data_IF_910001695068
#
_entry.id   IF_910001695068
#
_cell.length_a   1.000
_cell.length_b   1.000
_cell.length_c   1.000
_cell.angle_alpha   90.00
_cell.angle_beta   90.00
_cell.angle_gamma   90.00
#
_symmetry.space_group_name_H-M   'P 1'
#
loop_
_entity.id
_entity.type
_entity.pdbx_description
1 polymer ?
#
# COMPACT_ATOMS: atom_id res chain seq x y z
N UNK A 1 24.95 2.95 -12.39
CA UNK A 1 24.59 1.46 -11.76
C UNK A 1 23.05 1.91 -11.84
N UNK A 2 22.34 0.71 -11.50
CA UNK A 2 21.10 0.20 -11.40
C UNK A 2 20.97 0.70 -10.20
N UNK A 3 19.51 1.59 -9.88
CA UNK A 3 18.63 1.78 -8.74
C UNK A 3 18.84 0.84 -8.12
N UNK A 4 18.18 1.09 -6.41
CA UNK A 4 18.15 -0.14 -5.29
C UNK A 4 16.55 -0.13 -6.00
N UNK A 5 16.09 0.15 -5.77
CA UNK A 5 14.62 -0.17 -6.47
C UNK A 5 14.60 -1.09 -7.56
N UNK A 6 15.26 -0.60 -8.59
CA UNK A 6 15.15 -1.32 -9.78
C UNK A 6 16.00 -2.76 -9.49
N UNK A 7 16.65 -2.75 -9.06
CA UNK A 7 17.56 -3.92 -8.39
C UNK A 7 16.47 -5.15 -7.16
N UNK A 8 16.06 -4.87 -6.58
CA UNK A 8 14.78 -5.35 -5.80
C UNK A 8 13.76 -5.95 -6.14
N UNK A 9 13.41 -4.96 -7.68
CA UNK A 9 11.85 -5.59 -8.31
C UNK A 9 12.72 -6.86 -8.99
N UNK A 10 13.77 -7.07 -9.33
CA UNK A 10 14.54 -7.91 -10.32
C UNK A 10 14.94 -9.25 -9.71
N UNK A 11 14.94 -9.04 -8.10
CA UNK A 11 15.34 -10.23 -6.98
C UNK A 11 14.46 -11.70 -7.34
N UNK A 12 13.24 -11.27 -7.43
CA UNK A 12 12.47 -11.71 -7.64
C UNK A 12 11.36 -11.87 -8.46
N UNK A 13 11.44 -12.10 -9.88
CA UNK A 13 10.24 -11.87 -10.46
C UNK A 13 9.15 -12.57 -10.43
N UNK A 14 9.57 -13.62 -10.17
CA UNK A 14 8.03 -14.30 -10.17
C UNK A 14 7.04 -14.37 -9.12
N UNK A 15 7.70 -14.08 -7.92
CA UNK A 15 7.51 -13.72 -6.59
C UNK A 15 5.80 -13.00 -6.64
N UNK A 16 7.18 -11.76 -7.09
CA UNK A 16 6.36 -9.99 -7.37
C UNK A 16 5.34 -10.58 -8.53
N UNK A 17 5.34 -11.31 -9.44
CA UNK A 17 4.18 -11.56 -10.57
C UNK A 17 3.33 -12.18 -10.04
N UNK A 18 3.09 -13.48 -9.20
CA UNK A 18 2.23 -14.09 -8.55
C UNK A 18 1.70 -13.60 -7.67
N UNK A 19 2.56 -12.88 -6.30
CA UNK A 19 1.75 -11.28 -5.30
C UNK A 19 0.71 -10.60 -6.45
N UNK A 20 1.15 -9.96 -7.28
CA UNK A 20 0.60 -9.14 -8.43
C UNK A 20 -0.52 -9.32 -9.35
N UNK A 21 -0.61 -10.46 -9.26
CA UNK A 21 -1.82 -11.30 -10.21
C UNK A 21 -2.54 -12.20 -10.02
N UNK A 22 -2.92 -12.32 -8.83
CA UNK A 22 -3.74 -13.14 -7.76
C UNK A 22 -4.77 -13.71 -8.28
N UNK A 23 -5.89 -14.50 -8.19
CA UNK A 23 -6.82 -14.53 -8.62
C UNK A 23 -7.65 -13.80 -8.03
N UNK A 24 -7.88 -13.22 -6.48
CA UNK A 24 -8.81 -12.27 -5.88
C UNK A 24 -8.53 -11.00 -7.19
N UNK A 25 -7.73 -10.72 -7.46
CA UNK A 25 -8.07 -9.55 -8.65
C UNK A 25 -8.18 -9.74 -9.77
N UNK A 26 -8.24 -10.76 -10.23
CA UNK A 26 -8.42 -11.37 -11.68
C UNK A 26 -9.94 -11.34 -11.45
N UNK A 27 -10.44 -11.56 -10.20
CA UNK A 27 -12.19 -11.89 -10.06
C UNK A 27 -12.88 -10.51 -9.46
N UNK A 28 -11.73 -9.38 -9.07
CA UNK A 28 -11.93 -8.18 -8.57
C UNK A 28 -12.01 -7.51 -10.23
N UNK A 29 -11.24 -7.49 -10.99
CA UNK A 29 -11.61 -6.76 -12.20
C UNK A 29 -12.73 -7.73 -13.49
N UNK A 30 -13.20 -8.86 -12.97
CA UNK A 30 -14.21 -9.42 -14.07
C UNK A 30 -15.24 -9.35 -13.53
N UNK A 31 -15.45 -8.64 -12.37
CA UNK A 31 -16.71 -8.15 -11.62
C UNK A 31 -17.37 -9.78 -10.57
N UNK A 32 -16.72 -10.44 -10.32
CA UNK A 32 -17.23 -11.92 -10.20
C UNK A 32 -16.51 -12.00 -8.78
N UNK A 33 -15.97 -11.02 -8.00
CA UNK A 33 -15.69 -11.13 -6.40
C UNK A 33 -16.97 -11.27 -5.47
N UNK A 34 -17.60 -12.19 -4.63
CA UNK A 34 -18.63 -12.01 -3.80
C UNK A 34 -18.42 -10.80 -2.99
N UNK A 35 -19.30 -10.34 -2.54
CA UNK A 35 -19.64 -9.28 -1.56
C UNK A 35 -19.18 -10.02 -0.11
N UNK A 36 -18.86 -11.43 0.33
CA UNK A 36 -19.13 -11.87 1.44
C UNK A 36 -17.35 -11.75 1.54
N UNK A 37 -16.47 -12.14 0.35
CA UNK A 37 -14.81 -12.24 0.19
C UNK A 37 -14.55 -10.75 -0.05
N UNK A 38 -14.98 -9.63 -0.29
CA UNK A 38 -14.51 -8.62 -0.43
C UNK A 38 -14.60 -7.97 1.30
N UNK A 39 -15.72 -8.35 1.48
CA UNK A 39 -15.83 -8.19 3.34
C UNK A 39 -14.75 -8.82 4.17
N UNK A 40 -14.74 -9.85 4.10
CA UNK A 40 -13.58 -10.46 4.52
C UNK A 40 -11.85 -9.83 4.35
N UNK A 41 -11.78 -10.10 2.85
CA UNK A 41 -10.46 -8.89 2.53
C UNK A 41 -10.57 -7.96 3.33
N UNK A 42 -11.22 -6.59 3.01
CA UNK A 42 -11.26 -5.38 3.55
C UNK A 42 -11.21 -5.26 5.09
N UNK A 43 -12.30 -6.28 5.99
CA UNK A 43 -11.68 -6.33 7.44
C UNK A 43 -10.78 -6.23 7.50
N UNK A 44 -9.70 -7.47 6.86
CA UNK A 44 -7.88 -7.59 6.94
C UNK A 44 -7.20 -6.35 6.53
N UNK A 45 -7.73 -5.89 5.51
CA UNK A 45 -6.70 -4.66 5.20
C UNK A 45 -7.54 -3.49 5.91
N UNK A 46 -8.35 -3.23 6.49
CA UNK A 46 -8.32 -2.14 7.15
C UNK A 46 -7.22 -2.22 8.51
N UNK A 47 -7.34 -3.27 9.28
CA UNK A 47 -6.35 -4.31 10.26
C UNK A 47 -4.96 -3.46 9.90
N UNK A 48 -4.16 -4.15 8.80
CA UNK A 48 -3.64 -3.86 7.64
C UNK A 48 -2.84 -2.00 8.03
N UNK A 49 -3.97 -1.36 7.60
CA UNK A 49 -3.73 -0.13 7.72
C UNK A 49 -3.51 0.51 9.07
N UNK A 50 -4.21 0.25 9.72
CA UNK A 50 -3.85 0.73 11.18
C UNK A 50 -2.32 0.03 11.93
N UNK A 51 -1.94 -0.68 11.24
CA UNK A 51 -0.80 -1.36 11.68
C UNK A 51 0.30 -0.31 10.62
N UNK A 52 -0.07 -0.18 9.56
CA UNK A 52 0.66 1.17 8.79
C UNK A 52 0.80 2.44 9.64
N UNK A 53 -0.29 3.10 10.00
CA UNK A 53 -0.14 4.30 11.14
C UNK A 53 1.08 4.00 12.49
N UNK A 54 1.27 2.99 12.96
CA UNK A 54 2.26 2.99 14.03
C UNK A 54 3.49 2.71 13.50
N UNK A 55 4.13 1.83 11.72
CA UNK A 55 4.69 1.87 11.36
C UNK A 55 5.54 3.05 11.04
N UNK A 56 4.34 4.04 10.18
CA UNK A 56 5.16 5.68 9.92
C UNK A 56 5.64 6.26 10.81
N UNK A 57 4.82 6.07 11.94
CA UNK A 57 5.42 6.85 13.25
C UNK A 57 6.89 6.49 14.01
N UNK A 58 7.21 5.38 14.14
CA UNK A 58 8.30 4.89 14.23
C UNK A 58 9.29 5.24 13.30
N UNK A 59 9.25 5.29 11.49
CA UNK A 59 10.16 5.79 10.90
C UNK A 59 10.43 7.63 11.01
N UNK A 60 8.83 8.02 11.51
CA UNK A 60 9.50 9.58 11.47
C UNK A 60 10.12 9.56 12.57
N UNK A 61 10.34 8.86 14.20
CA UNK A 61 11.09 8.89 15.30
C UNK A 61 12.38 9.13 14.92
N UNK A 62 13.07 8.36 13.47
CA UNK A 62 13.93 8.44 13.31
C UNK A 62 14.71 9.52 12.65
N UNK A 63 14.03 10.38 11.88
CA UNK A 63 14.56 11.61 11.13
C UNK A 63 14.99 13.06 11.68
N UNK A 64 16.10 13.22 11.62
CA UNK A 64 17.01 14.04 12.55
C UNK A 64 17.00 15.24 11.30
N UNK A 65 15.99 16.72 11.87
CA UNK A 65 16.24 17.65 10.96
C UNK A 65 17.62 18.19 11.18
N UNK A 66 17.88 19.00 9.82
CA UNK A 66 19.21 19.70 10.12
C UNK A 66 18.95 20.81 10.94
N UNK A 67 20.01 21.62 11.91
CA UNK A 67 19.79 22.97 12.22
C UNK A 67 19.83 23.93 12.01
N UNK A 68 20.57 23.98 10.58
CA UNK A 68 20.55 25.44 9.84
C UNK A 68 20.13 25.03 8.44
N UNK A 69 19.52 25.88 8.06
CA UNK A 69 18.62 26.18 7.09
C UNK A 69 20.10 27.41 5.94
N UNK A 70 20.02 26.82 5.00
CA UNK A 70 20.96 27.77 3.37
C UNK A 70 19.71 28.23 2.93
N UNK A 71 19.21 29.77 2.89
CA UNK A 71 19.01 30.11 1.33
C UNK A 71 19.01 29.58 0.71
N UNK A 72 18.39 29.28 -0.51
CA UNK A 72 18.45 28.54 -1.61
C UNK A 72 19.11 27.23 -1.93
N UNK A 73 18.93 27.12 -1.16
CA UNK A 73 19.28 25.31 -1.53
C UNK A 73 17.94 24.42 -1.29
N UNK A 74 17.59 23.61 -2.18
CA UNK A 74 16.64 22.36 -2.46
C UNK A 74 16.38 22.16 -0.62
N UNK A 75 15.06 21.90 -0.45
CA UNK A 75 14.76 21.05 0.69
C UNK A 75 15.70 20.10 1.17
N UNK A 76 16.26 19.96 2.33
CA UNK A 76 17.05 18.49 2.97
C UNK A 76 16.54 17.35 2.82
N UNK A 77 17.25 16.29 2.78
CA UNK A 77 16.52 15.12 2.12
C UNK A 77 15.53 14.74 3.75
N UNK A 78 16.29 14.82 4.81
CA UNK A 78 15.37 14.56 5.90
C UNK A 78 14.08 15.06 6.23
N UNK A 79 14.49 16.94 5.49
CA UNK A 79 12.92 17.17 5.35
C UNK A 79 11.99 16.72 4.26
N UNK A 80 12.53 16.34 2.84
CA UNK A 80 11.60 15.60 2.22
C UNK A 80 10.96 14.42 2.43
N UNK A 81 11.52 13.54 3.21
CA UNK A 81 10.76 12.40 3.78
C UNK A 81 10.31 12.53 5.18
N UNK A 82 10.40 13.62 5.46
CA UNK A 82 9.37 13.95 6.73
C UNK A 82 7.66 14.24 6.05
N UNK A 83 8.25 15.28 4.84
CA UNK A 83 6.23 15.69 4.27
C UNK A 83 6.40 13.91 3.85
N UNK A 84 7.03 12.97 2.72
CA UNK A 84 6.53 12.28 2.48
C UNK A 84 5.85 11.76 3.49
N UNK A 85 6.02 10.84 4.88
CA UNK A 85 5.78 10.29 6.07
C UNK A 85 4.78 10.60 6.52
N UNK A 86 4.54 11.96 6.63
CA UNK A 86 3.36 12.69 7.02
C UNK A 86 2.31 12.58 5.93
N UNK A 87 2.74 13.04 4.32
CA UNK A 87 1.64 12.60 3.20
C UNK A 87 1.23 11.20 3.45
N UNK A 88 1.96 10.03 3.61
CA UNK A 88 1.63 8.60 4.21
C UNK A 88 0.26 8.45 5.24
N UNK A 89 0.75 8.99 6.21
CA UNK A 89 -0.36 9.29 7.65
C UNK A 89 -1.83 9.47 7.02
N UNK A 90 -1.63 11.18 6.51
CA UNK A 90 -2.73 11.44 5.94
C UNK A 90 -3.25 10.90 4.77
N UNK A 91 -2.50 9.83 3.63
CA UNK A 91 -3.18 8.98 2.93
C UNK A 91 -4.00 7.92 3.55
N UNK A 92 -3.19 7.82 4.79
CA UNK A 92 -3.68 6.25 5.25
C UNK A 92 -5.14 6.21 5.87
N UNK A 93 -5.25 7.68 6.54
CA UNK A 93 -6.58 8.69 7.18
C UNK A 93 -7.71 8.49 6.47
N UNK A 94 -7.23 9.13 5.28
CA UNK A 94 -8.61 9.31 4.37
C UNK A 94 -8.99 7.77 3.78
N UNK A 95 -7.81 6.59 3.43
CA UNK A 95 -8.37 5.38 3.44
C UNK A 95 -9.27 4.75 4.34
N UNK A 96 -8.96 4.99 5.44
CA UNK A 96 -9.22 4.44 6.64
C UNK A 96 -11.04 5.03 6.45
N UNK A 97 -11.03 6.25 6.16
CA UNK A 97 -12.83 6.94 5.81
C UNK A 97 -13.40 6.55 5.01
N UNK A 98 -12.57 6.04 4.43
CA UNK A 98 -13.13 5.76 2.39
C UNK A 98 -13.80 3.93 2.41
N UNK A 99 -12.81 3.48 3.52
CA UNK A 99 -13.43 2.25 3.79
C UNK A 99 -14.49 1.80 4.46
N UNK A 100 -14.77 2.66 5.39
CA UNK A 100 -15.56 3.19 6.23
C UNK A 100 -17.28 3.46 5.19
N UNK A 101 -16.99 4.29 4.36
CA UNK A 101 -18.07 4.95 3.21
C UNK A 101 -18.29 3.91 2.44
N UNK A 102 -17.52 3.59 1.89
CA UNK A 102 -18.09 2.25 0.79
C UNK A 102 -18.27 1.04 1.76
N UNK A 103 -17.85 0.51 2.43
CA UNK A 103 -18.69 -0.38 3.16
C UNK A 103 -20.15 0.05 3.28
N UNK A 104 -20.51 0.99 4.27
CA UNK A 104 -21.66 1.48 4.16
C UNK A 104 -22.75 1.63 2.62
N UNK A 105 -22.07 2.08 2.02
CA UNK A 105 -22.83 2.42 0.68
C UNK A 105 -23.63 0.79 -0.24
N UNK A 106 -22.02 0.15 -0.25
CA UNK A 106 -22.46 -1.21 -0.76
C UNK A 106 -22.77 -2.17 0.20
N UNK A 107 -23.21 -2.18 1.94
CA UNK A 107 -23.23 -3.24 2.52
C UNK A 107 -22.55 -4.11 2.54
N UNK A 108 -20.96 -3.94 3.01
CA UNK A 108 -19.81 -4.84 3.29
C UNK A 108 -19.87 -4.68 4.21
N UNK A 109 -19.35 -5.98 5.43
CA UNK A 109 -18.89 -5.90 6.65
C UNK A 109 -17.67 -5.71 6.66
N UNK A 110 -16.86 -4.90 7.53
CA UNK A 110 -15.56 -4.24 8.18
C UNK A 110 -15.11 -5.40 9.56
N UNK A 111 -15.86 -6.50 10.01
CA UNK A 111 -15.69 -6.90 10.93
C UNK A 111 -16.08 -8.36 11.14
N UNK A 112 -15.58 -8.98 9.64
CA UNK A 112 -15.56 -10.31 8.91
C UNK A 112 -14.27 -11.25 10.23
N UNK A 113 -14.64 -11.99 11.06
CA UNK A 113 -13.76 -12.61 11.51
C UNK A 113 -13.01 -13.65 10.34
N UNK A 114 -11.79 -13.62 10.68
CA UNK A 114 -11.11 -14.68 9.97
C UNK A 114 -11.35 -16.07 10.08
N UNK A 115 -10.97 -16.92 8.90
CA UNK A 115 -11.70 -18.39 8.81
C UNK A 115 -11.24 -19.56 10.04
N UNK A 116 -12.29 -20.27 10.50
CA UNK A 116 -12.13 -21.15 11.65
C UNK A 116 -12.08 -19.64 13.34
N UNK A 117 -12.34 -18.48 13.38
CA UNK A 117 -12.14 -17.90 14.56
C UNK A 117 -13.63 -17.40 14.45
N UNK A 118 -13.92 -17.44 15.82
CA UNK A 118 -15.48 -17.07 16.46
C UNK A 118 -15.16 -15.13 16.56
N UNK A 119 -14.21 -14.80 16.69
CA UNK A 119 -14.13 -13.16 17.21
C UNK A 119 -13.49 -12.24 16.08
N UNK A 120 -13.95 -11.26 15.88
CA UNK A 120 -13.01 -10.75 14.81
C UNK A 120 -11.60 -9.99 15.34
N UNK A 121 -10.72 -10.03 14.56
CA UNK A 121 -9.46 -10.04 14.77
C UNK A 121 -8.63 -10.44 13.61
N UNK A 122 -7.03 -9.60 13.88
CA UNK A 122 -6.26 -10.02 12.46
C UNK A 122 -5.82 -12.11 12.25
N UNK A 123 -5.96 -11.81 10.98
CA UNK A 123 -5.13 -13.05 10.30
C UNK A 123 -4.16 -13.53 10.88
N UNK A 124 -3.70 -14.64 10.89
CA UNK A 124 -2.32 -15.22 10.49
C UNK A 124 -1.34 -14.11 9.88
N UNK A 125 -1.48 -14.11 8.57
CA UNK A 125 -1.24 -13.45 7.44
C UNK A 125 -1.03 -11.74 8.25
N UNK A 126 -1.98 -11.41 8.63
CA UNK A 126 -2.26 -9.75 9.26
C UNK A 126 -1.33 -9.69 10.31
N UNK A 127 -1.19 -10.44 10.66
CA UNK A 127 -0.26 -10.50 12.09
C UNK A 127 0.75 -10.53 11.53
N UNK A 128 1.51 -11.37 10.66
CA UNK A 128 2.91 -11.38 10.08
C UNK A 128 3.19 -9.93 9.25
N UNK A 129 2.05 -9.40 8.82
CA UNK A 129 2.16 -8.06 8.23
C UNK A 129 2.79 -7.01 9.15
N UNK A 130 1.86 -7.08 10.02
CA UNK A 130 1.89 -6.25 11.51
C UNK A 130 3.37 -6.07 12.12
N UNK A 131 3.59 -7.33 12.37
CA UNK A 131 5.46 -8.01 12.44
C UNK A 131 5.73 -7.38 12.02
N UNK A 132 5.83 -7.59 10.87
CA UNK A 132 7.23 -6.99 9.57
C UNK A 132 7.24 -5.25 9.68
N UNK A 133 5.86 -4.85 9.89
CA UNK A 133 5.86 -3.46 9.93
C UNK A 133 6.95 -2.63 11.32
N UNK A 134 6.33 -3.46 12.86
CA UNK A 134 6.95 -3.17 14.05
C UNK A 134 8.24 -3.41 14.11
N UNK A 135 9.22 -4.37 13.05
CA UNK A 135 10.27 -4.82 13.20
C UNK A 135 11.12 -3.70 12.29
N UNK A 136 10.73 -3.26 11.02
CA UNK A 136 10.98 -3.18 10.32
C UNK A 136 11.17 -1.12 10.69
N UNK A 137 10.19 -1.03 11.37
CA UNK A 137 10.38 0.06 12.43
C UNK A 137 11.71 0.44 13.45
N UNK A 138 11.53 -0.68 14.05
CA UNK A 138 12.10 -0.70 15.16
C UNK A 138 13.30 -0.14 15.22
N UNK A 139 14.08 0.14 16.72
CA UNK A 139 15.26 0.95 17.13
C UNK A 139 16.71 0.22 16.50
N UNK A 140 16.72 -1.22 15.93
CA UNK A 140 17.87 -1.45 15.51
C UNK A 140 17.81 -1.70 14.28
N UNK A 141 16.77 -0.54 13.38
CA UNK A 141 16.59 -1.10 11.93
C UNK A 141 16.63 -0.04 11.45
N UNK A 142 18.02 0.40 10.16
CA UNK A 142 17.92 1.96 9.65
C UNK A 142 16.96 2.24 8.89
N UNK A 143 16.80 3.59 8.91
CA UNK A 143 15.40 4.22 8.07
C UNK A 143 15.85 3.86 6.71
N UNK A 144 16.50 3.33 6.05
CA UNK A 144 16.26 3.10 4.21
C UNK A 144 15.74 1.47 4.63
N UNK A 145 15.78 0.95 5.14
CA UNK A 145 15.15 -0.64 5.84
C UNK A 145 13.95 -0.29 5.36
N UNK A 146 13.55 0.34 6.51
CA UNK A 146 12.14 0.90 6.67
C UNK A 146 11.47 1.56 5.65
N UNK A 147 11.93 2.85 4.78
CA UNK A 147 11.83 2.80 3.71
C UNK A 147 11.16 2.18 2.37
N UNK A 148 12.79 1.31 2.68
CA UNK A 148 12.35 0.23 1.39
C UNK A 148 10.93 -0.36 1.87
N UNK A 149 10.36 -1.20 2.99
CA UNK A 149 9.36 -1.67 3.38
C UNK A 149 8.60 -0.70 3.06
N UNK A 150 8.35 0.57 2.91
CA UNK A 150 7.12 1.34 3.21
C UNK A 150 7.08 1.69 0.78
N UNK A 151 7.77 1.53 0.50
CA UNK A 151 8.12 1.24 -0.84
C UNK A 151 7.64 -0.12 -1.53
N UNK A 152 8.04 -1.11 -0.76
CA UNK A 152 7.97 -2.14 -1.09
C UNK A 152 6.32 -2.71 -1.53
N UNK A 153 5.81 -2.20 0.16
CA UNK A 153 3.85 -2.60 -0.03
C UNK A 153 3.24 -1.75 -1.11
N UNK A 154 3.94 -0.54 -0.89
CA UNK A 154 2.90 0.78 -1.67
C UNK A 154 2.97 -0.08 -3.46
N UNK A 155 4.57 -0.08 -3.40
CA UNK A 155 4.32 -0.88 -5.45
C UNK A 155 4.15 -2.09 -5.51
N UNK A 156 3.92 -2.93 -4.57
CA UNK A 156 3.13 -4.37 -4.93
C UNK A 156 1.41 -3.91 -5.05
N UNK A 157 0.85 -3.25 -3.83
CA UNK A 157 -0.34 -2.78 -3.93
C UNK A 157 -0.89 -1.79 -4.81
N UNK A 158 0.09 -0.95 -5.88
CA UNK A 158 0.11 -0.05 -7.32
C UNK A 158 0.11 -0.92 -8.36
N UNK A 159 0.94 -2.50 -8.08
CA UNK A 159 0.71 -2.95 -9.35
C UNK A 159 -0.25 -4.35 -9.27
N UNK A 160 -0.82 -4.92 -8.11
CA UNK A 160 -1.53 -5.29 -7.74
C UNK A 160 -2.98 -4.74 -8.51
N UNK A 161 -3.32 -3.56 -7.82
CA UNK A 161 -4.43 -2.97 -8.31
C UNK A 161 -4.40 -2.78 -9.67
N UNK A 162 -3.43 -2.28 -10.10
CA UNK A 162 -2.97 -2.17 -11.57
C UNK A 162 -3.58 -2.79 -12.92
N UNK A 163 -3.34 -4.37 -12.33
CA UNK A 163 -3.60 -5.72 -12.96
C UNK A 163 -5.36 -5.92 -13.17
N UNK A 164 -5.97 -5.45 -11.72
CA UNK A 164 -7.09 -5.66 -11.93
C UNK A 164 -8.06 -4.73 -12.77
N UNK A 165 -7.43 -3.53 -12.80
CA UNK A 165 -7.85 -2.07 -13.51
C UNK A 165 -7.78 -2.85 -15.01
N UNK A 166 -6.31 -3.33 -15.47
CA UNK A 166 -6.51 -4.11 -16.89
C UNK A 166 -7.80 -5.25 -17.41
N UNK A 167 -7.63 -6.26 -16.24
CA UNK A 167 -8.73 -6.84 -16.35
C UNK A 167 -10.19 -6.21 -16.61
N UNK A 168 -10.36 -5.47 -15.75
CA UNK A 168 -11.34 -4.71 -15.43
C UNK A 168 -12.03 -3.84 -17.20
N UNK A 169 -10.76 -3.48 -17.35
CA UNK A 169 -10.96 -2.62 -18.76
C UNK A 169 -11.36 -3.80 -19.88
N UNK A 170 -10.72 -4.88 -20.22
CA UNK A 170 -10.69 -5.93 -21.12
C UNK A 170 -11.75 -6.25 -21.39
N UNK A 171 -12.62 -7.09 -20.00
CA UNK A 171 -13.88 -7.44 -19.66
C UNK A 171 -14.88 -6.02 -20.03
N UNK A 172 -14.65 -5.00 -19.81
CA UNK A 172 -15.57 -3.69 -20.20
C UNK A 172 -16.46 -3.45 -21.05
N UNK A 173 -15.57 -4.41 -22.32
CA UNK A 173 -16.00 -4.26 -24.21
C UNK A 173 -17.19 -5.35 -24.33
N UNK A 174 -17.85 -5.68 -23.30
CA UNK A 174 -18.97 -6.34 -22.84
C UNK A 174 -20.14 -6.33 -22.64
N UNK A 175 -20.84 -5.08 -22.46
CA UNK A 175 -22.22 -4.54 -22.70
C UNK A 175 -22.31 -3.73 -21.16
N UNK A 176 -22.87 -2.85 -21.20
CA UNK A 176 -23.88 -1.97 -20.64
C UNK A 176 -24.70 -2.78 -19.36
N UNK A 177 -25.03 -3.05 -18.26
CA UNK A 177 -26.22 -3.40 -16.87
C UNK A 177 -25.41 -5.00 -16.54
N UNK A 178 -24.63 -4.22 -15.71
CA UNK A 178 -24.02 -5.25 -15.33
C UNK A 178 -24.00 -5.41 -13.62
N UNK A 179 -24.53 -6.87 -13.41
CA UNK A 179 -24.71 -7.23 -12.42
C UNK A 179 -23.54 -7.74 -11.14
N UNK A 180 -23.05 -6.67 -11.07
CA UNK A 180 -21.68 -6.79 -10.84
C UNK A 180 -21.68 -7.56 -9.36
N UNK A 181 -20.44 -8.82 -8.30
CA UNK A 181 -20.88 -9.75 -7.35
C UNK A 181 -20.35 -8.57 -6.50
N UNK A 182 -20.56 -7.55 -6.38
CA UNK A 182 -20.07 -6.66 -5.08
C UNK A 182 -20.92 -5.66 -5.11
N UNK A 183 -21.80 -5.58 -5.73
CA UNK A 183 -22.64 -4.41 -5.95
C UNK A 183 -21.86 -3.13 -6.82
N UNK A 184 -20.43 -3.46 -7.21
CA UNK A 184 -20.19 -2.59 -8.12
C UNK A 184 -18.55 -1.80 -7.29
N UNK A 185 -18.81 -2.36 -6.41
CA UNK A 185 -17.77 -1.57 -5.29
C UNK A 185 -16.56 -1.55 -5.65
N UNK A 186 -16.07 -2.46 -6.25
CA UNK A 186 -14.16 -2.74 -6.67
C UNK A 186 -14.13 -1.90 -7.84
N UNK A 187 -15.31 -1.80 -8.55
CA UNK A 187 -15.32 -1.44 -10.14
C UNK A 187 -15.10 0.41 -9.94
N UNK A 188 -16.61 0.53 -9.19
CA UNK A 188 -16.66 1.80 -9.03
C UNK A 188 -16.01 3.01 -8.28
N UNK A 189 -15.63 2.29 -6.87
CA UNK A 189 -14.77 2.78 -5.74
C UNK A 189 -13.13 2.22 -5.43
N UNK A 190 -13.20 1.20 -5.58
CA UNK A 190 -11.94 0.76 -4.91
C UNK A 190 -10.51 0.72 -5.88
N UNK A 191 -11.11 -0.15 -6.83
CA UNK A 191 -10.06 0.28 -8.61
C UNK A 191 -9.33 1.20 -8.61
N UNK A 192 -10.13 2.15 -8.79
CA UNK A 192 -10.01 3.37 -8.89
C UNK A 192 -8.89 4.12 -8.36
N UNK A 193 -9.43 3.92 -7.17
CA UNK A 193 -8.34 4.63 -5.63
C UNK A 193 -7.40 4.42 -6.18
N UNK A 194 -7.01 2.98 -5.91
CA UNK A 194 -5.88 2.58 -5.97
C UNK A 194 -4.77 2.73 -7.72
N UNK A 195 -5.20 2.74 -8.40
CA UNK A 195 -4.95 3.13 -9.71
C UNK A 195 -4.95 4.57 -10.04
N UNK A 196 -5.37 5.67 -9.36
CA UNK A 196 -5.11 6.75 -9.32
C UNK A 196 -3.86 7.68 -9.92
N UNK A 197 -3.70 8.12 -10.70
CA UNK A 197 -2.45 8.87 -11.03
C UNK A 197 -2.02 9.86 -9.66
N UNK A 198 -2.67 10.00 -8.58
CA UNK A 198 -2.07 10.37 -7.19
C UNK A 198 -1.62 9.42 -6.23
N UNK A 199 -2.10 8.13 -6.48
CA UNK A 199 -1.10 6.89 -5.96
C UNK A 199 -0.31 6.63 -6.60
N UNK A 200 0.01 6.40 -8.10
CA UNK A 200 1.15 6.29 -9.02
C UNK A 200 2.09 7.01 -8.43
N UNK A 201 2.02 8.51 -8.76
CA UNK A 201 2.89 9.64 -7.68
C UNK A 201 3.23 9.53 -6.69
N UNK A 202 2.79 9.00 -6.10
CA UNK A 202 3.29 8.67 -3.93
C UNK A 202 4.20 7.46 -4.28
N UNK A 203 3.90 6.69 -5.04
CA UNK A 203 4.73 5.63 -5.23
C UNK A 203 5.87 5.92 -5.79
N UNK A 204 6.43 6.41 -6.83
CA UNK A 204 7.22 6.53 -7.25
C UNK A 204 8.12 8.18 -6.23
N UNK A 205 7.32 8.60 -5.98
CA UNK A 205 8.30 9.61 -4.76
C UNK A 205 8.92 8.64 -3.56
N UNK A 206 8.13 7.62 -3.29
CA UNK A 206 8.99 7.01 -2.22
C UNK A 206 10.08 6.07 -2.79
N UNK A 207 9.81 5.65 -3.86
CA UNK A 207 10.91 4.97 -4.96
C UNK A 207 12.24 6.06 -5.07
N UNK A 208 12.23 7.27 -5.68
CA UNK A 208 13.28 8.18 -5.54
C UNK A 208 14.06 8.51 -4.36
N UNK A 209 13.09 8.53 -3.29
CA UNK A 209 13.65 8.75 -1.68
C UNK A 209 14.13 7.38 -1.27
N UNK A 210 14.09 6.37 -1.55
CA UNK A 210 14.81 5.18 -1.18
C UNK A 210 16.12 5.14 -2.04
N UNK A 211 16.18 5.08 -3.27
CA UNK A 211 17.42 5.61 -4.05
C UNK A 211 18.11 6.73 -3.66
N UNK A 212 17.42 8.18 -3.08
CA UNK A 212 18.47 8.53 -3.17
C UNK A 212 19.23 8.57 -1.93
N UNK A 213 18.51 7.75 -0.63
CA UNK A 213 18.86 7.23 0.65
C UNK A 213 20.28 6.58 0.28
N UNK A 214 20.26 5.31 -0.53
CA UNK A 214 21.06 4.16 -0.42
C UNK A 214 22.15 4.66 -1.28
N UNK A 215 22.54 5.75 -1.94
CA UNK A 215 23.52 6.51 -2.38
C UNK A 215 24.37 6.95 -1.45
N UNK A 216 23.69 8.01 -0.41
CA UNK A 216 24.11 8.34 0.99
C UNK A 216 24.32 7.39 1.66
N UNK A 217 24.05 6.19 2.09
CA UNK A 217 25.02 5.22 2.76
C UNK A 217 25.91 4.49 2.16
N UNK A 218 25.98 4.37 0.77
CA UNK A 218 27.22 3.66 -0.20
C UNK A 218 28.36 5.09 0.05
N UNK A 219 28.01 5.98 0.29
CA UNK A 219 29.11 7.07 0.82
C UNK A 219 29.25 7.25 1.75
N UNK A 220 29.15 6.39 2.75
CA UNK A 220 30.09 6.49 4.56
C UNK A 220 30.37 5.02 4.77
N UNK A 221 30.61 4.18 3.51
CA UNK A 221 31.07 2.70 3.35
C UNK A 221 32.43 2.78 2.60
#
# INVERSE_FOLDING_TARGET
>A
MTSLTTHLLNLNPSALHTSTTHPFLHSAGTSTLPKATLSAWLSQDRLYAQSYVRFIGLLLSKIRLPYTTTANSPAPLESRILTLLTSALLNIQRELTFFETVAAEYNLDLQVPPPGATTFGPSEATHAYTDLFLSSGSSGVTLLEGLVVLWATEVCYYKAWGYAREVMENNSKGGEGRDDADGGALRVQFIPNWTSEEFGRFVDEIAELVDEVSLGVADKL
#
